data_IF_291692988960
#
_entry.id   IF_291692988960
#
_cell.length_a   1.000
_cell.length_b   1.000
_cell.length_c   1.000
_cell.angle_alpha   90.00
_cell.angle_beta   90.00
_cell.angle_gamma   90.00
#
_symmetry.space_group_name_H-M   'P 1'
#
loop_
_entity.id
_entity.type
_entity.pdbx_description
1 polymer ?
#
# COMPACT_ATOMS: atom_id res chain seq x y z
N UNK A 1 -31.09 -9.79 -5.48
CA UNK A 1 -31.25 -9.19 -6.53
C UNK A 1 -30.04 -8.43 -6.83
N UNK A 2 -29.27 -8.43 -8.03
CA UNK A 2 -28.14 -8.06 -8.01
C UNK A 2 -28.69 -6.12 -7.88
N UNK A 3 -27.81 -6.02 -6.92
CA UNK A 3 -28.01 -3.59 -6.65
C UNK A 3 -26.66 -3.57 -7.09
N UNK A 4 -26.85 -2.32 -7.24
CA UNK A 4 -25.27 -1.25 -7.15
C UNK A 4 -24.80 -0.99 -5.78
N UNK A 5 -23.82 -1.34 -4.80
CA UNK A 5 -23.40 -1.13 -3.78
C UNK A 5 -22.10 -0.64 -3.86
N UNK A 6 -21.75 -0.20 -3.08
CA UNK A 6 -20.21 0.72 -2.70
C UNK A 6 -19.33 -0.03 -2.19
N UNK A 7 -18.43 -0.46 -2.90
CA UNK A 7 -17.70 -1.59 -2.05
C UNK A 7 -16.59 -0.83 -1.63
N UNK A 8 -15.80 0.19 -2.43
CA UNK A 8 -14.87 1.13 -2.14
C UNK A 8 -15.00 2.12 -1.71
N UNK A 9 -14.28 2.84 -0.31
CA UNK A 9 -14.40 4.06 0.14
C UNK A 9 -13.79 4.88 -0.65
N UNK A 10 -14.15 6.38 -0.57
CA UNK A 10 -12.87 7.22 -1.31
C UNK A 10 -11.53 7.28 -0.42
N UNK A 11 -11.54 7.34 0.79
CA UNK A 11 -10.14 6.73 1.54
C UNK A 11 -8.96 5.74 1.01
N UNK A 12 -10.08 4.23 0.48
CA UNK A 12 -9.33 3.15 0.16
C UNK A 12 -8.84 3.33 -1.18
N UNK A 13 -9.51 4.43 -2.41
CA UNK A 13 -9.33 4.81 -3.59
C UNK A 13 -8.30 5.90 -3.81
N UNK A 14 -8.28 6.59 -2.95
CA UNK A 14 -7.56 8.06 -3.08
C UNK A 14 -5.90 7.54 -2.62
N UNK A 15 -5.97 6.44 -1.33
CA UNK A 15 -4.63 5.81 -0.75
C UNK A 15 -4.01 5.13 -2.23
N UNK A 16 -5.33 4.23 -2.69
CA UNK A 16 -4.37 3.28 -4.01
C UNK A 16 -3.82 3.73 -5.12
N UNK A 17 -4.71 5.28 -5.04
CA UNK A 17 -4.04 5.99 -6.48
C UNK A 17 -3.06 6.73 -6.13
N UNK A 18 -3.01 7.65 -4.86
CA UNK A 18 -1.87 8.10 -4.89
C UNK A 18 -0.59 7.47 -4.50
N UNK A 19 -0.87 6.24 -4.01
CA UNK A 19 -0.16 5.43 -3.70
C UNK A 19 0.69 4.90 -5.44
N UNK A 20 -0.02 4.41 -5.90
CA UNK A 20 0.64 4.06 -7.77
C UNK A 20 1.02 5.81 -8.16
N UNK A 21 0.81 6.81 -8.41
CA UNK A 21 1.87 8.17 -8.56
C UNK A 21 2.80 8.33 -7.92
N UNK A 22 3.36 7.85 -6.60
CA UNK A 22 3.69 7.98 -5.60
C UNK A 22 4.94 7.36 -5.99
N UNK A 23 5.06 6.10 -6.36
CA UNK A 23 5.78 4.67 -6.46
C UNK A 23 5.99 5.28 -7.62
N UNK A 24 5.80 5.29 -8.89
CA UNK A 24 5.99 5.73 -10.34
C UNK A 24 7.23 7.28 -9.91
N UNK A 25 6.59 8.30 -9.11
CA UNK A 25 7.73 9.15 -8.82
C UNK A 25 8.74 8.61 -7.51
N UNK A 26 8.69 8.19 -7.15
CA UNK A 26 10.04 7.23 -6.26
C UNK A 26 10.96 6.64 -7.21
N UNK A 27 10.55 6.14 -7.83
CA UNK A 27 11.25 5.31 -8.97
C UNK A 27 12.42 6.03 -9.84
N UNK A 28 11.60 6.84 -10.77
CA UNK A 28 12.16 8.30 -10.93
C UNK A 28 12.50 9.13 -10.49
N UNK A 29 12.72 9.90 -9.05
CA UNK A 29 13.73 10.45 -8.27
C UNK A 29 14.54 9.67 -8.06
N UNK A 30 14.92 8.17 -7.85
CA UNK A 30 15.90 7.32 -7.31
C UNK A 30 16.67 6.80 -8.59
N UNK A 31 16.34 7.13 -9.92
CA UNK A 31 17.06 6.96 -10.94
C UNK A 31 17.81 7.93 -11.78
N UNK A 32 17.50 9.52 -11.56
CA UNK A 32 17.52 10.27 -12.09
C UNK A 32 18.99 10.78 -10.88
N UNK A 33 18.54 10.45 -9.38
CA UNK A 33 19.86 11.18 -8.66
C UNK A 33 20.48 12.55 -8.19
N UNK A 34 21.20 13.06 -7.95
CA UNK A 34 21.38 13.91 -7.90
C UNK A 34 20.73 15.09 -6.88
N UNK A 35 19.98 15.96 -7.36
CA UNK A 35 19.02 17.25 -6.76
C UNK A 35 18.00 16.29 -6.54
N UNK A 36 17.66 15.32 -7.11
CA UNK A 36 16.27 14.42 -7.34
C UNK A 36 16.07 13.73 -6.09
N UNK A 37 17.59 13.45 -5.35
CA UNK A 37 17.40 12.72 -4.62
C UNK A 37 16.93 13.23 -2.82
N UNK A 38 16.43 14.76 -2.80
CA UNK A 38 16.44 15.34 -1.93
C UNK A 38 14.42 15.36 -1.88
N UNK A 39 14.21 15.23 -3.19
CA UNK A 39 12.47 15.16 -3.26
C UNK A 39 12.82 13.69 -3.35
N UNK A 40 13.13 12.30 -3.79
CA UNK A 40 13.05 11.12 -3.02
C UNK A 40 12.70 11.15 -1.73
N UNK A 41 14.05 11.16 -0.74
CA UNK A 41 13.73 11.85 0.50
C UNK A 41 12.21 12.02 1.16
N UNK A 42 11.92 13.30 0.64
CA UNK A 42 10.39 14.20 1.15
C UNK A 42 9.18 13.34 0.49
N UNK A 43 9.26 12.36 -0.73
CA UNK A 43 8.50 11.27 -1.23
C UNK A 43 8.46 10.05 -0.65
N UNK A 44 9.50 10.13 0.01
CA UNK A 44 9.26 8.58 1.22
C UNK A 44 8.74 8.53 2.45
N UNK A 45 8.85 9.80 3.04
CA UNK A 45 8.16 10.55 4.11
C UNK A 45 6.57 10.31 3.49
N UNK A 46 6.21 10.71 2.74
CA UNK A 46 4.83 10.91 2.12
C UNK A 46 4.54 9.27 1.46
N UNK A 47 5.03 8.88 1.03
CA UNK A 47 5.48 7.16 1.71
C UNK A 47 4.64 6.37 2.34
N UNK A 48 5.64 6.94 3.87
CA UNK A 48 5.51 6.51 5.13
C UNK A 48 4.17 6.45 5.17
N UNK A 49 3.66 8.05 5.46
CA UNK A 49 2.65 8.56 5.92
C UNK A 49 1.13 7.63 5.34
N UNK A 50 1.42 7.44 3.88
CA UNK A 50 0.27 6.88 2.98
C UNK A 50 0.43 5.10 3.31
N UNK A 51 1.26 4.72 3.83
CA UNK A 51 1.39 3.33 4.75
C UNK A 51 0.82 3.35 5.86
N UNK A 52 1.44 4.38 6.48
CA UNK A 52 0.71 4.35 8.32
C UNK A 52 -1.17 4.46 7.99
N UNK A 53 -1.18 5.39 7.21
CA UNK A 53 -2.76 5.91 7.00
C UNK A 53 -3.42 4.73 6.58
N UNK A 54 -2.78 3.71 5.67
CA UNK A 54 -3.30 2.33 5.11
C UNK A 54 -3.58 1.40 6.24
N UNK A 55 -2.54 1.01 7.16
CA UNK A 55 -2.38 0.28 8.27
C UNK A 55 -3.38 0.52 9.14
N UNK A 56 -3.45 1.31 9.45
CA UNK A 56 -4.47 2.52 10.54
C UNK A 56 -6.23 1.92 9.97
N UNK A 57 -6.21 2.51 8.67
CA UNK A 57 -7.77 2.24 7.61
C UNK A 57 -7.89 0.85 7.40
N UNK A 58 -7.08 -0.34 8.01
CA UNK A 58 -6.88 -1.37 7.87
C UNK A 58 -7.27 -2.48 9.31
N UNK A 59 -7.63 -1.25 10.64
CA UNK A 59 -7.89 -1.77 11.60
C UNK A 59 -9.23 -1.18 11.51
N UNK A 60 -9.40 -0.12 11.15
CA UNK A 60 -11.14 0.79 12.11
C UNK A 60 -11.39 1.35 10.64
N UNK A 61 -11.27 1.24 9.84
CA UNK A 61 -11.76 1.72 8.57
C UNK A 61 -13.45 0.94 8.00
N UNK A 62 -13.39 1.22 6.82
CA UNK A 62 -15.02 0.70 6.55
C UNK A 62 -14.55 -1.03 5.80
N UNK A 63 -15.86 -1.61 6.08
CA UNK A 63 -15.68 -3.13 6.58
C UNK A 63 -14.58 -3.98 5.23
N UNK A 64 -14.93 -3.32 4.24
CA UNK A 64 -14.38 -3.79 3.21
C UNK A 64 -12.25 -3.28 3.22
N UNK A 65 -12.11 -2.64 3.45
CA UNK A 65 -10.69 -1.92 3.97
C UNK A 65 -10.13 -2.63 5.08
N UNK A 66 -10.82 -3.35 6.30
CA UNK A 66 -10.30 -3.73 7.60
C UNK A 66 -9.73 -5.58 7.33
N UNK A 67 -8.46 -5.69 7.66
CA UNK A 67 -7.82 -6.83 7.67
C UNK A 67 -8.51 -7.82 8.03
N UNK A 68 -9.23 -7.75 9.44
CA UNK A 68 -10.08 -8.87 9.67
C UNK A 68 -11.16 -9.20 9.06
N UNK A 69 -11.95 -8.40 8.12
CA UNK A 69 -12.74 -8.51 6.99
C UNK A 69 -12.26 -9.22 5.64
N UNK A 70 -11.07 -9.03 5.38
CA UNK A 70 -10.94 -9.31 4.21
C UNK A 70 -9.49 -10.47 3.81
N UNK A 71 -9.15 -10.56 4.93
CA UNK A 71 -7.72 -11.46 5.67
C UNK A 71 -8.51 -13.03 5.91
N UNK A 72 -8.60 -14.11 4.94
CA UNK A 72 -9.49 -15.04 5.21
C UNK A 72 -8.50 -16.11 5.35
N UNK A 73 -9.28 -17.23 6.21
CA UNK A 73 -8.24 -18.30 6.53
C UNK A 73 -7.71 -19.43 5.72
N UNK A 74 -6.72 -19.99 5.52
CA UNK A 74 -6.83 -21.06 4.66
C UNK A 74 -7.48 -22.06 3.69
N UNK A 75 -8.42 -22.54 4.26
CA UNK A 75 -10.17 -23.50 4.10
C UNK A 75 -10.13 -22.65 2.65
N UNK A 76 -10.57 -21.21 2.67
CA UNK A 76 -11.86 -20.35 2.24
C UNK A 76 -10.68 -19.92 0.49
N UNK A 77 -9.03 -19.73 1.28
CA UNK A 77 -8.00 -19.58 -0.33
C UNK A 77 -8.31 -20.92 -0.97
N UNK A 78 -8.26 -21.90 -0.29
CA UNK A 78 -8.78 -23.28 -1.23
C UNK A 78 -9.64 -23.41 -1.77
N UNK A 79 -10.89 -23.23 -1.46
CA UNK A 79 -12.50 -22.84 -1.87
C UNK A 79 -12.20 -21.84 -3.28
N UNK A 80 -11.44 -21.07 -3.08
CA UNK A 80 -11.50 -20.22 -3.64
C UNK A 80 -11.26 -20.23 -5.37
N UNK A 81 -9.03 -20.91 -4.82
CA UNK A 81 -8.83 -21.43 -6.01
C UNK A 81 -9.04 -22.90 -6.69
N UNK A 82 -10.46 -23.84 -5.94
CA UNK A 82 -11.12 -24.66 -6.68
C UNK A 82 -11.79 -23.98 -7.74
N UNK A 83 -12.64 -22.76 -7.49
CA UNK A 83 -13.81 -22.05 -8.28
C UNK A 83 -14.98 -22.35 -7.47
N UNK A 84 -15.42 -22.70 -5.92
CA UNK A 84 -15.87 -23.30 -5.37
C UNK A 84 -16.88 -21.97 -4.50
N UNK A 85 -16.68 -20.61 -4.95
CA UNK A 85 -16.78 -19.05 -4.74
C UNK A 85 -17.53 -18.47 -5.51
N UNK A 86 -18.68 -17.67 -5.32
CA UNK A 86 -18.89 -16.93 -6.50
C UNK A 86 -18.62 -15.27 -6.23
N UNK A 87 -19.00 -14.74 -7.21
CA UNK A 87 -18.51 -13.12 -7.14
C UNK A 87 -19.81 -12.31 -6.10
N UNK A 88 -20.88 -13.26 -6.13
CA UNK A 88 -21.70 -12.58 -4.75
C UNK A 88 -21.02 -12.44 -2.99
N UNK A 89 -19.69 -13.82 -2.84
CA UNK A 89 -19.35 -13.50 -1.90
C UNK A 89 -18.27 -12.92 -1.61
N UNK A 90 -17.67 -12.25 -2.22
CA UNK A 90 -16.74 -11.94 -2.51
C UNK A 90 -16.54 -10.03 -3.23
N UNK A 91 -17.46 -9.59 -2.33
CA UNK A 91 -18.01 -7.88 -1.88
C UNK A 91 -16.68 -7.22 -1.87
N UNK A 92 -15.57 -7.23 -1.09
CA UNK A 92 -14.08 -6.62 -1.75
C UNK A 92 -13.09 -7.53 -2.29
N UNK A 93 -11.88 -7.57 -1.61
CA UNK A 93 -11.27 -8.31 -2.31
C UNK A 93 -11.12 -10.06 -2.25
N UNK A 94 -10.79 -10.43 -3.20
CA UNK A 94 -10.81 -12.29 -3.14
C UNK A 94 -9.53 -12.29 -2.14
N UNK A 95 -9.78 -13.92 -2.05
CA UNK A 95 -8.68 -14.11 -1.25
C UNK A 95 -7.21 -14.47 -1.49
N UNK A 96 -6.76 -14.21 -2.56
CA UNK A 96 -5.81 -14.25 -3.73
C UNK A 96 -5.24 -13.04 -3.38
N UNK A 97 -6.34 -11.64 -3.92
CA UNK A 97 -5.63 -10.28 -3.54
C UNK A 97 -5.97 -9.55 -2.35
N UNK A 98 -6.51 -10.42 -1.48
CA UNK A 98 -6.09 -10.43 0.16
C UNK A 98 -4.52 -10.25 0.71
N UNK A 99 -4.48 -11.69 0.22
CA UNK A 99 -2.75 -11.65 0.22
C UNK A 99 -2.07 -11.17 0.03
N UNK A 100 -2.14 -10.36 -1.96
CA UNK A 100 -1.41 -9.44 -2.56
C UNK A 100 -1.26 -8.22 -1.88
N UNK A 101 -2.31 -7.11 -1.25
CA UNK A 101 -2.32 -6.27 -0.43
C UNK A 101 -1.42 -6.79 1.19
N UNK A 102 -1.73 -7.66 1.47
CA UNK A 102 -0.78 -8.01 2.74
C UNK A 102 0.91 -8.12 2.24
N UNK A 103 0.85 -9.12 1.23
CA UNK A 103 2.43 -8.44 1.21
C UNK A 103 3.03 -7.22 0.19
N UNK A 104 2.03 -6.68 -0.29
CA UNK A 104 2.44 -5.28 -0.97
C UNK A 104 2.90 -4.20 0.26
N UNK A 105 1.62 -4.09 1.39
CA UNK A 105 1.99 -3.63 2.53
C UNK A 105 3.41 -3.78 3.28
N UNK A 106 3.25 -5.26 3.45
CA UNK A 106 4.32 -5.41 3.96
C UNK A 106 5.70 -4.90 3.52
N UNK A 107 6.31 -5.50 1.95
CA UNK A 107 7.00 -4.83 1.25
C UNK A 107 7.15 -3.52 1.23
N UNK A 108 6.00 -2.34 0.75
CA UNK A 108 6.00 -0.71 1.76
C UNK A 108 6.73 -0.81 3.17
N UNK A 109 6.14 -1.37 3.78
CA UNK A 109 6.50 -0.88 5.57
C UNK A 109 7.82 -1.43 5.23
N UNK A 110 8.48 -2.20 4.57
CA UNK A 110 10.15 -2.71 4.50
C UNK A 110 10.61 -1.96 3.70
N UNK A 111 10.60 -1.35 2.67
CA UNK A 111 11.29 -0.15 1.67
C UNK A 111 10.94 0.75 2.28
N UNK A 112 9.88 1.54 2.97
CA UNK A 112 10.05 2.79 3.55
C UNK A 112 10.87 2.93 4.80
N UNK A 113 11.15 1.67 5.99
CA UNK A 113 11.45 1.37 6.90
C UNK A 113 13.26 1.71 6.75
N UNK A 114 13.83 0.56 5.44
CA UNK A 114 15.51 0.61 4.90
C UNK A 114 15.72 2.28 4.59
N UNK A 115 14.60 2.64 3.76
CA UNK A 115 14.88 4.05 3.38
C UNK A 115 15.42 5.37 4.20
N UNK A 116 14.88 5.18 5.74
CA UNK A 116 14.50 6.03 6.39
C UNK A 116 16.29 6.42 7.19
N UNK A 117 16.37 4.61 6.86
CA UNK A 117 18.12 4.43 7.89
C UNK A 117 19.41 4.01 6.66
N UNK A 118 19.31 4.70 5.71
CA UNK A 118 20.29 4.47 4.36
C UNK A 118 20.79 5.68 4.43
N UNK A 119 21.98 5.40 4.36
CA UNK A 119 23.35 6.18 4.19
C UNK A 119 23.83 6.66 3.08
N UNK A 120 24.24 7.72 2.56
CA UNK A 120 24.39 8.47 1.45
C UNK A 120 25.82 8.14 1.14
N UNK A 121 26.92 6.97 0.48
CA UNK A 121 27.89 7.11 0.58
C UNK A 121 28.18 8.02 -0.60
N UNK A 122 27.87 8.64 -1.58
CA UNK A 122 28.43 9.27 -2.65
C UNK A 122 28.76 10.62 -1.88
N UNK A 123 27.89 11.45 -1.30
CA UNK A 123 27.61 12.89 -1.10
C UNK A 123 27.77 13.45 0.16
N UNK A 124 27.18 12.04 1.09
CA UNK A 124 27.30 11.92 2.66
C UNK A 124 26.07 13.29 2.67
N UNK A 125 25.19 13.79 1.99
CA UNK A 125 24.10 14.85 2.01
C UNK A 125 22.94 14.84 2.08
N UNK A 126 22.45 13.13 1.66
CA UNK A 126 21.47 12.90 1.27
C UNK A 126 21.07 11.47 1.57
N UNK A 127 21.41 11.42 3.04
CA UNK A 127 20.85 10.14 4.19
C UNK A 127 19.41 10.00 4.43
N UNK A 128 18.90 9.30 4.66
CA UNK A 128 17.61 8.91 5.39
C UNK A 128 17.74 9.77 6.70
N UNK A 129 16.47 9.96 7.07
CA UNK A 129 16.20 10.54 8.22
C UNK A 129 16.68 10.37 9.47
N UNK A 130 16.62 9.27 9.82
CA UNK A 130 17.24 8.57 10.77
C UNK A 130 18.51 7.70 10.37
N UNK A 131 19.36 8.35 9.93
CA UNK A 131 20.58 7.66 8.90
C UNK A 131 21.65 8.01 10.66
N UNK A 132 21.49 8.76 11.23
CA UNK A 132 22.39 9.31 12.47
C UNK A 132 22.16 8.52 13.91
N UNK A 133 21.13 8.11 13.51
CA UNK A 133 20.57 6.97 14.65
C UNK A 133 21.03 5.66 14.72
N UNK A 134 21.85 5.52 13.44
CA UNK A 134 22.59 4.01 13.56
C UNK A 134 24.05 4.25 13.44
N UNK A 135 24.94 2.94 13.53
CA UNK A 135 25.81 2.75 12.80
C UNK A 135 26.25 3.50 11.29
N UNK A 136 27.42 3.31 10.90
CA UNK A 136 28.13 3.91 9.63
C UNK A 136 27.55 2.42 8.91
N UNK A 137 28.31 1.36 9.15
CA UNK A 137 27.99 -0.21 8.56
C UNK A 137 26.11 -0.32 8.81
N UNK A 138 25.39 0.10 9.99
CA UNK A 138 24.09 -0.29 9.74
C UNK A 138 23.55 0.40 8.56
N UNK A 139 23.83 2.01 8.30
CA UNK A 139 23.18 2.36 7.03
C UNK A 139 23.67 2.59 6.01
N UNK A 140 24.87 1.67 5.66
CA UNK A 140 25.14 1.53 4.54
C UNK A 140 24.53 -0.02 4.10
N UNK A 141 24.42 -0.66 4.71
CA UNK A 141 23.51 -1.92 5.34
C UNK A 141 22.05 -2.07 4.56
N UNK A 142 21.67 -0.88 5.51
CA UNK A 142 20.21 -0.48 5.21
C UNK A 142 20.11 0.50 3.70
N UNK A 143 20.93 0.99 2.83
CA UNK A 143 20.89 1.12 1.84
C UNK A 143 21.44 0.30 0.92
N UNK A 144 22.15 -0.67 1.16
CA UNK A 144 22.07 -1.79 0.22
C UNK A 144 21.04 -2.85 0.03
N UNK A 145 19.89 -2.70 1.15
CA UNK A 145 19.04 -3.99 0.96
C UNK A 145 17.62 -2.78 0.75
N UNK A 146 17.44 -1.45 1.12
CA UNK A 146 16.60 -0.63 0.35
C UNK A 146 16.43 -0.72 -1.43
N UNK A 147 18.11 -0.26 -2.04
CA UNK A 147 18.27 -0.59 -2.74
C UNK A 147 17.88 -2.02 -4.05
N UNK A 148 18.06 -2.82 -2.92
CA UNK A 148 17.99 -4.37 -3.93
C UNK A 148 16.61 -5.11 -3.44
N UNK A 149 16.13 -4.04 -2.45
CA UNK A 149 14.69 -4.97 -2.49
C UNK A 149 13.33 -4.48 -3.28
N UNK A 150 14.11 -3.20 -3.54
CA UNK A 150 12.78 -2.49 -4.67
C UNK A 150 12.59 -2.70 -6.04
N UNK A 151 13.51 -4.15 -6.09
CA UNK A 151 12.96 -4.92 -7.01
C UNK A 151 12.08 -6.10 -6.85
N UNK A 152 12.32 -6.56 -5.63
CA UNK A 152 10.89 -7.11 -4.85
C UNK A 152 9.53 -6.93 -5.42
N UNK A 153 9.70 -5.47 -4.34
CA UNK A 153 8.61 -4.32 -4.48
C UNK A 153 7.91 -4.19 -5.94
N UNK A 154 8.84 -4.35 -7.22
CA UNK A 154 8.78 -4.07 -8.64
C UNK A 154 8.07 -5.18 -9.27
N UNK A 155 8.53 -6.46 -8.83
CA UNK A 155 8.10 -7.70 -9.39
C UNK A 155 6.43 -7.61 -9.23
N UNK A 156 6.30 -7.48 -7.59
CA UNK A 156 5.13 -7.88 -6.64
C UNK A 156 4.04 -6.64 -7.72
N UNK A 157 4.38 -5.66 -7.36
CA UNK A 157 3.57 -4.76 -8.00
C UNK A 157 3.32 -5.18 -10.02
N UNK A 158 4.06 -5.43 -10.87
CA UNK A 158 3.74 -6.16 -11.97
C UNK A 158 3.07 -7.30 -11.60
N UNK A 159 3.11 -8.27 -10.64
CA UNK A 159 2.08 -9.54 -11.07
C UNK A 159 0.85 -9.01 -10.46
N UNK A 160 0.80 -7.94 -9.31
CA UNK A 160 -0.73 -7.24 -9.04
C UNK A 160 -1.19 -6.84 -10.29
N UNK A 161 -0.43 -5.78 -11.16
CA UNK A 161 -1.05 -5.41 -12.63
C UNK A 161 -1.21 -6.60 -13.47
N UNK A 162 -0.60 -7.45 -13.64
CA UNK A 162 -0.43 -9.06 -14.36
C UNK A 162 -2.38 -9.31 -13.92
N UNK A 163 -2.40 -9.88 -12.29
CA UNK A 163 -3.35 -10.79 -12.20
C UNK A 163 -4.66 -9.23 -12.43
N UNK A 164 -4.72 -8.02 -12.01
CA UNK A 164 -5.88 -7.12 -12.59
C UNK A 164 -6.15 -7.42 -13.97
N UNK A 165 -5.28 -7.21 -14.51
CA UNK A 165 -5.58 -7.57 -16.38
C UNK A 165 -5.95 -8.63 -16.51
N UNK A 166 -5.45 -10.18 -16.13
CA UNK A 166 -5.57 -11.27 -15.93
C UNK A 166 -7.81 -11.53 -15.76
N UNK A 167 -7.84 -10.96 -14.76
CA UNK A 167 -9.09 -11.04 -14.27
C UNK A 167 -10.04 -10.07 -15.30
N UNK A 168 -9.49 -8.69 -15.45
CA UNK A 168 -10.89 -8.09 -16.51
C UNK A 168 -10.47 -9.14 -18.25
N UNK A 169 -9.44 -9.00 -18.43
CA UNK A 169 -9.71 -10.02 -19.96
C UNK A 169 -10.03 -11.43 -19.89
N UNK A 170 -9.84 -12.31 -19.01
CA UNK A 170 -9.41 -13.75 -19.35
C UNK A 170 -10.77 -13.87 -18.40
N UNK A 171 -11.16 -13.54 -16.79
CA UNK A 171 -11.69 -14.05 -15.86
C UNK A 171 -12.95 -13.12 -16.10
N UNK A 172 -13.02 -12.42 -16.59
CA UNK A 172 -14.48 -11.24 -17.28
C UNK A 172 -14.28 -10.49 -15.94
N UNK A 173 -14.31 -10.55 -15.01
CA UNK A 173 -14.13 -9.77 -13.61
C UNK A 173 -13.64 -8.57 -13.73
N UNK A 174 -14.46 -7.29 -14.00
CA UNK A 174 -13.86 -5.88 -13.67
C UNK A 174 -13.53 -5.26 -12.12
N UNK A 175 -12.41 -5.46 -11.96
CA UNK A 175 -11.84 -4.88 -10.81
C UNK A 175 -11.49 -3.44 -10.65
N UNK A 176 -11.14 -3.01 -12.08
CA UNK A 176 -10.57 -1.32 -12.36
C UNK A 176 -11.94 -0.43 -12.25
N UNK A 177 -13.04 -1.07 -12.21
CA UNK A 177 -13.90 -0.04 -12.63
C UNK A 177 -14.46 0.40 -10.99
N UNK A 178 -14.48 -0.61 -10.47
CA UNK A 178 -14.60 -0.42 -8.56
C UNK A 178 -13.59 0.46 -7.87
N UNK A 179 -12.50 -0.04 -8.32
CA UNK A 179 -11.15 0.76 -7.96
C UNK A 179 -11.23 2.16 -8.60
N UNK A 180 -11.90 2.44 -9.34
CA UNK A 180 -11.99 4.04 -9.90
C UNK A 180 -13.19 4.56 -9.62
N UNK A 181 -14.70 4.15 -9.49
CA UNK A 181 -15.98 4.67 -8.70
C UNK A 181 -16.27 4.41 -7.64
N UNK A 182 -15.71 3.57 -7.03
CA UNK A 182 -16.09 2.92 -5.57
C UNK A 182 -17.35 1.96 -5.78
N UNK A 183 -18.13 1.68 -7.05
CA UNK A 183 -19.28 0.74 -7.17
C UNK A 183 -19.28 -0.74 -8.02
N UNK A 184 -19.76 -1.46 -7.17
CA UNK A 184 -19.78 -2.51 -7.94
C UNK A 184 -21.05 -3.13 -7.97
N UNK A 185 -21.86 -4.02 -9.00
CA UNK A 185 -23.04 -4.33 -9.22
C UNK A 185 -23.37 -6.19 -8.32
N UNK A 186 -23.82 -6.33 -7.38
CA UNK A 186 -23.76 -7.68 -7.28
C UNK A 186 -24.71 -7.94 -6.35
N UNK A 187 -25.44 -9.16 -5.88
CA UNK A 187 -26.11 -9.67 -4.80
C UNK A 187 -25.82 -10.12 -3.35
N UNK A 188 -25.32 -8.78 -2.76
CA UNK A 188 -24.53 -8.75 -1.59
C UNK A 188 -24.81 -7.36 -0.70
N UNK A 189 -25.33 -7.61 0.39
CA UNK A 189 -25.48 -6.12 1.21
C UNK A 189 -24.42 -4.97 1.41
N UNK A 190 -24.81 -3.87 1.19
CA UNK A 190 -23.59 -2.94 1.38
C UNK A 190 -22.97 -2.82 2.82
N UNK A 191 -22.02 -2.74 2.19
CA UNK A 191 -20.94 -2.82 3.60
C UNK A 191 -20.53 -1.52 4.29
N UNK A 192 -20.64 -1.81 5.49
CA UNK A 192 -20.31 -0.87 6.44
C UNK A 192 -19.52 0.57 6.16
N UNK A 193 -19.43 1.71 5.51
CA UNK A 193 -18.39 2.49 5.42
C UNK A 193 -17.92 3.47 6.84
N UNK A 194 -16.77 3.65 7.03
CA UNK A 194 -16.45 4.41 8.15
C UNK A 194 -16.93 5.43 8.11
N UNK A 195 -16.80 6.34 9.42
CA UNK A 195 -17.37 7.98 9.23
C UNK A 195 -16.00 8.82 9.33
N UNK A 196 -16.31 10.07 9.37
CA UNK A 196 -15.42 11.01 9.48
C UNK A 196 -14.25 10.78 10.72
N UNK A 197 -14.93 10.53 12.05
CA UNK A 197 -13.95 10.08 13.34
C UNK A 197 -13.21 9.38 12.82
N UNK A 198 -13.43 7.93 12.24
CA UNK A 198 -12.15 7.30 11.72
C UNK A 198 -11.33 7.42 10.76
N UNK A 199 -12.03 8.59 9.99
CA UNK A 199 -10.53 9.06 8.92
C UNK A 199 -10.05 10.24 9.55
N UNK A 200 -10.07 11.28 10.32
CA UNK A 200 -9.33 12.05 11.09
C UNK A 200 -8.50 11.43 12.21
N UNK A 201 -8.93 10.17 12.77
CA UNK A 201 -7.96 9.61 13.37
C UNK A 201 -7.14 9.03 12.65
N UNK A 202 -6.91 8.42 11.54
CA UNK A 202 -6.01 7.86 10.73
C UNK A 202 -5.20 8.74 10.46
N UNK A 203 -5.40 9.53 9.88
CA UNK A 203 -4.92 10.99 9.70
C UNK A 203 -4.14 11.63 10.50
N UNK A 204 -4.56 11.51 11.45
CA UNK A 204 -3.73 12.03 12.94
C UNK A 204 -2.98 11.46 13.36
N UNK A 205 -2.90 10.03 12.86
CA UNK A 205 -2.03 8.65 13.02
C UNK A 205 -0.41 8.82 12.23
N UNK A 206 -1.09 9.36 11.06
CA UNK A 206 0.02 9.34 9.78
C UNK A 206 0.64 11.01 9.97
N UNK A 207 0.07 11.55 10.38
CA UNK A 207 1.05 13.25 10.73
C UNK A 207 1.77 12.81 11.71
N UNK A 208 1.20 12.49 13.20
CA UNK A 208 1.92 12.26 14.22
C UNK A 208 3.04 11.52 14.12
N UNK A 209 3.58 10.79 13.32
CA UNK A 209 3.99 9.74 12.87
C UNK A 209 5.18 10.19 11.88
N UNK A 210 4.75 11.47 10.93
CA UNK A 210 5.79 12.29 10.06
C UNK A 210 6.16 13.44 10.46
N UNK A 211 5.53 14.09 12.00
CA UNK A 211 6.39 15.17 12.99
C UNK A 211 7.42 14.53 13.67
N UNK A 212 7.04 13.44 14.03
CA UNK A 212 7.71 11.94 15.14
C UNK A 212 9.42 12.27 14.23
N UNK A 213 9.21 11.86 13.31
CA UNK A 213 10.37 11.51 12.12
C UNK A 213 10.91 12.57 12.31
N UNK A 214 10.29 13.80 12.07
CA UNK A 214 10.90 15.44 11.26
C UNK A 214 11.45 15.96 12.59
N UNK A 215 11.40 15.71 13.97
CA UNK A 215 11.24 15.97 15.02
C UNK A 215 13.06 15.01 14.65
N UNK A 216 13.16 13.86 15.18
CA UNK A 216 14.37 13.22 15.29
C UNK A 216 15.11 13.35 14.14
N UNK A 217 14.79 14.14 12.96
CA UNK A 217 15.98 14.09 12.02
C UNK A 217 17.21 14.75 12.51
N UNK A 218 17.99 14.65 12.19
CA UNK A 218 19.65 15.02 12.21
C UNK A 218 20.31 16.18 11.80
#
# INVERSE_FOLDING_TARGET
MKQKIKVWDAPTRLFHWLLVLLMGFMWYSATQGGDMLVWHLRGGLLMLALVAFRLCWGIWGSDTAKFSQFVRPFSEIRRYTQGRMSEDELVGHNPLGALMVIALLAALVFQTATGLFAADENTFTNSGFLNHLVSEHAGTLARKIHVNFFNVLAVLAGVHIAAVLLYRFVKKQDLITPMMSGFKTIDAQQPKLAGMGQLLAALLVAIVLECAIWMLRG
#
